data_IF_415981062103
#
_entry.id   IF_415981062103
#
_cell.length_a   1.000
_cell.length_b   1.000
_cell.length_c   1.000
_cell.angle_alpha   90.00
_cell.angle_beta   90.00
_cell.angle_gamma   90.00
#
_symmetry.space_group_name_H-M   'P 1'
#
loop_
_entity.id
_entity.type
_entity.pdbx_description
1 polymer ?
#
# COMPACT_ATOMS: atom_id res chain seq x y z
N UNK A 1 -2.08 19.08 -8.08
CA UNK A 1 -0.57 18.09 -8.49
C UNK A 1 0.54 18.50 -7.76
N UNK A 2 1.15 17.30 -6.87
CA UNK A 2 2.48 18.12 -5.55
C UNK A 2 3.51 18.28 -6.60
N UNK A 3 4.08 18.95 -6.76
CA UNK A 3 5.58 19.35 -7.60
C UNK A 3 6.63 17.52 -7.30
N UNK A 4 6.63 17.17 -6.50
CA UNK A 4 7.26 16.13 -5.90
C UNK A 4 6.99 14.89 -6.59
N UNK A 5 5.70 14.55 -6.66
CA UNK A 5 5.14 13.63 -7.45
C UNK A 5 5.60 13.41 -9.23
N UNK A 6 5.59 14.91 -9.89
CA UNK A 6 6.06 15.19 -10.95
C UNK A 6 7.37 14.92 -11.45
N UNK A 7 8.05 15.05 -10.30
CA UNK A 7 9.66 15.14 -10.60
C UNK A 7 10.15 13.56 -10.20
N UNK A 8 9.61 12.84 -9.34
CA UNK A 8 9.42 11.39 -9.26
C UNK A 8 9.21 10.82 -10.54
N UNK A 9 7.68 10.83 -10.62
CA UNK A 9 7.37 10.61 -12.43
C UNK A 9 8.07 10.68 -13.73
N UNK A 10 8.68 11.63 -13.66
CA UNK A 10 9.50 12.09 -14.86
C UNK A 10 10.87 11.54 -14.71
N UNK A 11 11.80 11.57 -13.47
CA UNK A 11 12.76 11.11 -13.65
C UNK A 11 12.72 9.02 -13.44
N UNK A 12 11.87 8.84 -13.00
CA UNK A 12 11.71 7.52 -13.04
C UNK A 12 11.40 7.08 -14.52
N UNK A 13 10.58 7.62 -15.14
CA UNK A 13 9.84 7.22 -16.64
C UNK A 13 11.37 7.62 -17.70
N UNK A 14 12.55 8.88 -17.11
CA UNK A 14 13.68 8.57 -17.82
C UNK A 14 14.80 7.62 -17.44
N UNK A 15 14.47 7.00 -16.16
CA UNK A 15 15.16 6.00 -16.04
C UNK A 15 15.08 4.69 -16.88
N UNK A 16 13.77 4.57 -17.44
CA UNK A 16 13.23 3.57 -17.68
C UNK A 16 12.50 2.56 -16.55
N UNK A 17 12.55 2.66 -15.76
CA UNK A 17 12.44 2.18 -14.11
C UNK A 17 10.64 1.63 -14.29
N UNK A 18 9.83 0.52 -14.22
CA UNK A 18 8.56 0.46 -13.49
C UNK A 18 8.41 0.70 -12.36
N UNK A 19 7.37 1.73 -12.08
CA UNK A 19 6.91 2.32 -11.09
C UNK A 19 5.40 2.66 -10.84
N UNK A 20 5.03 2.75 -9.60
CA UNK A 20 3.57 3.05 -9.53
C UNK A 20 3.69 4.16 -8.00
N UNK A 21 3.69 5.51 -8.39
CA UNK A 21 3.91 6.76 -7.13
C UNK A 21 2.68 7.36 -7.02
N UNK A 22 2.46 7.04 -5.88
CA UNK A 22 1.08 7.12 -4.47
C UNK A 22 0.85 8.82 -4.29
N UNK A 23 -0.21 9.30 -3.74
CA UNK A 23 -0.06 10.36 -3.11
C UNK A 23 -1.96 10.06 -3.10
N UNK A 24 -1.54 10.20 -1.22
CA UNK A 24 -3.08 10.45 -0.71
C UNK A 24 -3.20 12.24 -0.94
N UNK A 25 -4.85 12.53 -1.25
CA UNK A 25 -4.90 13.70 -1.70
C UNK A 25 -5.04 14.72 -0.43
N UNK A 26 -5.05 14.20 0.85
CA UNK A 26 -5.41 14.84 2.17
C UNK A 26 -4.08 14.75 3.18
N UNK A 27 -2.86 14.51 2.00
CA UNK A 27 -1.61 14.69 2.75
C UNK A 27 -0.76 13.65 3.62
N UNK A 28 -1.19 12.18 3.09
CA UNK A 28 -0.56 11.46 3.66
C UNK A 28 0.30 10.87 2.35
N UNK A 29 1.76 9.98 2.94
CA UNK A 29 2.37 10.05 1.42
C UNK A 29 2.32 8.37 0.81
N UNK A 30 1.43 7.51 1.97
CA UNK A 30 0.69 6.04 1.49
C UNK A 30 -0.74 6.12 1.22
N UNK A 31 -1.26 5.32 0.44
CA UNK A 31 -2.73 5.46 0.52
C UNK A 31 -3.00 4.95 1.71
N UNK A 32 -3.81 6.19 2.09
CA UNK A 32 -4.63 5.81 3.76
C UNK A 32 -6.10 5.08 3.77
N UNK A 33 -6.73 5.44 2.60
CA UNK A 33 -7.91 5.54 2.54
C UNK A 33 -8.88 6.66 3.42
N UNK A 34 -8.27 7.43 3.43
CA UNK A 34 -8.83 8.93 4.41
C UNK A 34 -9.38 9.52 3.34
N UNK A 35 -8.63 9.97 2.11
CA UNK A 35 -9.13 10.66 1.52
C UNK A 35 -9.33 10.05 -0.31
N UNK A 36 -9.66 10.52 -1.30
CA UNK A 36 -9.56 9.99 -2.51
C UNK A 36 -7.72 9.81 -2.18
N UNK A 37 -7.11 9.25 -3.79
CA UNK A 37 -5.71 9.18 -3.68
C UNK A 37 -5.23 9.00 -5.21
N UNK A 38 -4.41 9.64 -5.81
CA UNK A 38 -3.85 9.34 -7.12
C UNK A 38 -2.84 8.39 -7.29
N UNK A 39 -2.91 7.59 -7.96
CA UNK A 39 -1.44 6.92 -8.60
C UNK A 39 -1.20 7.13 -10.15
N UNK A 40 0.22 7.28 -10.64
CA UNK A 40 0.95 7.60 -11.82
C UNK A 40 1.61 6.55 -11.89
N UNK A 41 1.84 5.86 -12.79
CA UNK A 41 2.59 4.52 -13.32
C UNK A 41 2.79 5.52 -14.39
N UNK A 42 4.08 4.05 -15.14
CA UNK A 42 4.69 4.07 -16.55
C UNK A 42 2.99 4.12 -17.75
N UNK A 43 2.23 3.87 -17.34
CA UNK A 43 0.99 3.56 -18.29
C UNK A 43 0.03 4.55 -18.18
N UNK A 44 -0.28 4.68 -16.98
CA UNK A 44 -1.31 5.99 -16.43
C UNK A 44 -1.73 6.58 -15.25
N UNK A 45 -2.48 8.14 -15.06
CA UNK A 45 -2.32 8.99 -14.02
C UNK A 45 -4.30 8.45 -13.91
N UNK A 46 -4.11 8.18 -12.73
CA UNK A 46 -5.51 8.26 -12.20
C UNK A 46 -5.97 8.60 -10.94
N UNK A 47 -6.79 9.08 -10.51
CA UNK A 47 -7.41 9.28 -8.49
C UNK A 47 -8.65 8.17 -8.67
N UNK A 48 -8.32 7.80 -7.72
CA UNK A 48 -9.13 6.85 -7.10
C UNK A 48 -9.88 6.74 -5.91
N UNK A 49 -10.83 6.67 -5.70
CA UNK A 49 -11.81 6.44 -4.62
C UNK A 49 -11.80 5.25 -3.92
N UNK A 50 -11.47 5.38 -2.39
CA UNK A 50 -11.71 3.83 -2.07
C UNK A 50 -12.59 3.12 -2.17
N UNK A 51 -14.11 3.55 -2.29
CA UNK A 51 -14.97 2.67 -2.62
C UNK A 51 -14.75 2.38 -4.33
N UNK A 52 -14.29 2.70 -4.96
CA UNK A 52 -14.73 1.62 -6.65
C UNK A 52 -13.22 1.12 -6.87
N UNK A 53 -12.34 0.68 -5.63
CA UNK A 53 -11.85 -0.94 -5.15
C UNK A 53 -12.28 -2.04 -4.26
N UNK A 54 -13.41 -1.30 -3.77
CA UNK A 54 -13.84 -2.26 -2.75
C UNK A 54 -13.66 -2.22 -1.28
N UNK A 55 -12.89 -0.83 -1.04
CA UNK A 55 -12.33 -0.33 0.22
C UNK A 55 -12.97 0.74 0.97
N UNK A 56 -13.29 0.33 2.29
CA UNK A 56 -14.16 1.70 2.98
C UNK A 56 -13.30 2.76 3.09
N UNK A 57 -14.01 4.15 3.39
CA UNK A 57 -13.34 4.85 3.85
C UNK A 57 -13.28 5.07 5.23
N UNK A 58 -11.68 5.39 5.57
CA UNK A 58 -10.86 6.09 6.98
C UNK A 58 -11.45 6.58 7.51
N UNK A 59 -11.53 6.98 8.80
CA UNK A 59 -11.30 8.08 9.46
C UNK A 59 -9.69 7.67 9.68
N UNK A 60 -8.85 9.32 10.83
CA UNK A 60 -7.79 9.13 10.63
C UNK A 60 -7.40 8.94 11.79
N UNK A 61 -8.15 8.89 12.92
CA UNK A 61 -8.13 7.97 14.51
C UNK A 61 -7.87 6.45 13.87
N UNK A 62 -9.03 5.91 12.76
CA UNK A 62 -8.52 4.31 13.12
C UNK A 62 -7.05 4.09 12.51
N UNK A 63 -6.28 5.39 11.87
CA UNK A 63 -4.87 4.79 11.59
C UNK A 63 -3.67 4.91 12.37
N UNK A 64 -4.25 4.96 13.60
CA UNK A 64 -3.31 5.30 14.88
C UNK A 64 -2.31 4.09 14.79
N UNK A 65 -1.03 4.57 14.63
CA UNK A 65 -0.14 3.78 14.64
C UNK A 65 0.93 3.92 16.12
N UNK A 66 0.31 4.04 17.16
CA UNK A 66 0.91 3.94 18.32
C UNK A 66 1.92 5.04 18.79
N UNK A 67 2.30 5.24 20.26
CA UNK A 67 3.24 6.74 20.58
C UNK A 67 4.84 6.28 20.65
N UNK A 68 5.10 4.43 20.18
CA UNK A 68 6.60 4.09 20.66
C UNK A 68 6.77 3.26 19.21
N UNK A 69 8.32 3.36 19.21
CA UNK A 69 8.49 2.15 18.41
C UNK A 69 7.71 0.58 18.88
N UNK A 70 7.80 0.28 19.90
CA UNK A 70 7.09 -1.10 20.65
C UNK A 70 5.52 -1.28 20.27
N UNK A 71 4.55 0.03 20.38
CA UNK A 71 3.45 -0.32 20.02
C UNK A 71 3.60 0.01 18.51
N UNK A 72 4.36 0.37 17.53
CA UNK A 72 4.23 0.17 16.07
C UNK A 72 4.47 -1.23 15.69
N UNK A 73 5.35 -1.22 16.27
CA UNK A 73 5.72 -2.75 15.78
C UNK A 73 4.72 -3.94 16.10
N UNK A 74 4.38 -3.99 17.45
CA UNK A 74 2.97 -4.46 17.83
C UNK A 74 1.75 -4.91 16.89
N UNK A 75 1.52 -3.12 16.91
CA UNK A 75 0.50 -3.17 15.37
C UNK A 75 0.60 -4.02 13.96
N UNK A 76 1.92 -3.41 13.80
CA UNK A 76 2.40 -4.07 12.07
C UNK A 76 2.47 -6.20 12.40
N UNK A 77 2.92 -6.48 13.47
CA UNK A 77 2.75 -8.02 13.91
C UNK A 77 1.26 -8.41 13.88
N UNK A 78 0.63 -7.67 14.77
CA UNK A 78 -0.97 -7.92 14.50
C UNK A 78 -1.79 -8.50 13.12
N UNK A 79 -1.36 -7.21 12.09
CA UNK A 79 -2.08 -7.25 10.99
C UNK A 79 -1.62 -8.23 10.10
N UNK A 80 0.15 -8.82 10.39
CA UNK A 80 0.57 -10.10 9.85
C UNK A 80 -0.03 -11.49 10.18
N UNK A 81 -0.28 -11.44 11.36
CA UNK A 81 -1.02 -12.43 11.81
C UNK A 81 -2.73 -12.61 11.61
N UNK A 82 -3.05 -11.35 11.31
CA UNK A 82 -4.92 -11.10 10.50
C UNK A 82 -5.46 -11.04 11.75
N UNK A 83 -4.65 -9.55 12.91
CA UNK A 83 -5.41 -9.84 14.01
C UNK A 83 -5.50 -8.49 13.97
N UNK A 84 -5.19 -7.20 13.26
CA UNK A 84 -5.30 -6.07 12.86
C UNK A 84 -6.90 -5.81 12.56
N UNK A 85 -6.93 -4.28 12.80
CA UNK A 85 -8.35 -4.13 12.61
C UNK A 85 -8.27 -3.81 11.16
N UNK A 86 -9.92 -3.58 10.99
CA UNK A 86 -10.05 -3.72 9.24
C UNK A 86 -9.36 -3.14 8.62
N UNK A 87 -9.39 -1.68 9.12
CA UNK A 87 -9.00 0.34 8.45
C UNK A 87 -7.51 -0.68 8.41
N UNK A 88 -6.64 -0.65 8.98
CA UNK A 88 -5.24 -0.73 9.46
C UNK A 88 -4.83 -1.96 8.57
N UNK A 89 -5.71 -3.24 7.77
CA UNK A 89 -5.61 -3.98 7.19
C UNK A 89 -5.78 -3.82 5.55
N UNK A 90 -6.62 -3.51 5.99
CA UNK A 90 -7.60 -2.58 4.47
C UNK A 90 -6.17 -1.72 3.84
N UNK A 91 -5.72 -0.63 4.38
CA UNK A 91 -4.17 0.60 4.55
C UNK A 91 -3.54 -0.71 3.62
N UNK A 92 -2.95 -1.57 4.29
CA UNK A 92 -2.13 -2.26 3.99
C UNK A 92 -1.84 -2.98 2.88
N UNK A 93 -3.38 -3.05 2.39
CA UNK A 93 -3.77 -4.47 1.66
C UNK A 93 -3.83 -3.14 -0.08
N UNK A 94 -4.45 -2.21 0.33
CA UNK A 94 -4.32 -1.70 -1.17
C UNK A 94 -3.03 -0.89 -1.62
N UNK A 95 -2.13 -0.55 -0.98
CA UNK A 95 -0.53 -0.24 -0.47
C UNK A 95 0.18 -1.86 -1.53
N UNK A 96 -0.23 -2.50 -0.67
CA UNK A 96 0.48 -3.76 -1.59
C UNK A 96 0.12 -4.24 -2.83
N UNK A 97 -1.53 -4.03 -3.33
CA UNK A 97 -1.69 -4.16 -4.46
C UNK A 97 -1.11 -3.18 -5.74
N UNK A 98 -1.08 -1.77 -5.10
CA UNK A 98 -0.57 -1.13 -6.50
C UNK A 98 1.14 -1.40 -6.30
N UNK A 99 1.57 -2.13 -5.19
CA UNK A 99 3.48 -3.00 -5.24
C UNK A 99 3.25 -4.16 -6.12
N UNK A 100 2.16 -4.40 -5.85
CA UNK A 100 2.28 -5.67 -6.68
C UNK A 100 1.88 -5.49 -8.40
N UNK A 101 1.26 -4.59 -8.52
CA UNK A 101 0.76 -3.78 -9.94
C UNK A 101 2.10 -3.18 -10.62
N UNK A 102 3.19 -2.53 -10.10
CA UNK A 102 3.94 -2.22 -10.14
C UNK A 102 5.01 -3.46 -11.10
N UNK A 103 5.30 -4.41 -10.03
CA UNK A 103 6.12 -5.58 -10.87
C UNK A 103 4.95 -6.44 -12.00
N UNK A 104 3.64 -6.29 -11.89
CA UNK A 104 3.16 -7.00 -13.18
C UNK A 104 2.22 -6.23 -13.56
N UNK A 105 2.43 -5.33 -14.82
CA UNK A 105 1.56 -3.88 -15.08
C UNK A 105 0.35 -4.36 -15.98
N UNK A 106 0.72 -5.61 -16.36
CA UNK A 106 -0.37 -6.27 -16.76
C UNK A 106 -1.86 -6.63 -16.46
N UNK A 107 -1.82 -6.85 -15.09
CA UNK A 107 -2.93 -7.09 -14.62
C UNK A 107 -3.25 -6.07 -13.72
N UNK A 108 -5.19 -6.49 -13.75
CA UNK A 108 -6.11 -5.44 -13.34
C UNK A 108 -5.74 -5.05 -12.07
N UNK A 109 -6.22 -3.94 -11.26
CA UNK A 109 -5.47 -3.61 -10.02
C UNK A 109 -6.49 -4.44 -9.15
N UNK A 110 -8.26 -5.31 -9.16
CA UNK A 110 -8.53 -5.90 -8.47
C UNK A 110 -7.97 -7.44 -8.58
N UNK A 111 -7.37 -7.99 -9.60
CA UNK A 111 -5.97 -9.39 -9.34
C UNK A 111 -4.96 -8.79 -8.44
N UNK A 112 -4.62 -7.61 -8.63
CA UNK A 112 -3.59 -7.48 -7.19
C UNK A 112 -4.21 -7.33 -6.39
N UNK A 113 -5.10 -6.85 -5.99
CA UNK A 113 -6.33 -6.75 -4.29
C UNK A 113 -5.95 -8.33 -3.91
N UNK A 114 -6.71 -8.84 -4.55
CA UNK A 114 -6.76 -10.30 -4.67
C UNK A 114 -5.81 -11.35 -3.89
N UNK A 115 -4.80 -11.31 -4.90
CA UNK A 115 -3.11 -11.68 -4.44
C UNK A 115 -2.36 -10.84 -3.25
N UNK A 116 -2.67 -10.02 -3.00
CA UNK A 116 -2.25 -9.10 -1.81
C UNK A 116 -3.09 -9.71 -0.27
N UNK A 117 -4.59 -9.79 -0.72
CA UNK A 117 -5.37 -10.49 0.37
C UNK A 117 -5.13 -11.67 0.29
N UNK A 118 -4.66 -12.48 -0.32
CA UNK A 118 -4.19 -14.31 -0.25
C UNK A 118 -3.12 -14.33 0.48
N UNK A 119 -1.98 -13.48 0.08
CA UNK A 119 -0.71 -13.34 0.82
C UNK A 119 -0.57 -13.15 1.93
N UNK A 120 -1.60 -12.07 2.72
CA UNK A 120 -1.79 -11.85 4.08
C UNK A 120 -2.54 -12.98 4.43
N UNK A 121 -4.21 -13.36 4.25
CA UNK A 121 -4.81 -14.53 4.59
C UNK A 121 -3.76 -15.75 5.01
N UNK A 122 -3.27 -15.94 3.83
CA UNK A 122 -2.47 -17.22 4.07
C UNK A 122 -1.19 -17.78 4.44
N UNK A 123 -0.51 -16.39 5.90
CA UNK A 123 0.31 -16.12 6.15
C UNK A 123 1.54 -15.80 5.43
N UNK A 124 1.61 -16.43 3.99
CA UNK A 124 3.01 -15.86 3.04
C UNK A 124 3.44 -14.60 3.10
N UNK A 125 2.89 -13.73 4.01
CA UNK A 125 3.58 -12.50 4.04
C UNK A 125 4.26 -12.61 5.28
N UNK A 126 3.70 -12.93 6.43
CA UNK A 126 4.65 -13.55 7.69
C UNK A 126 5.53 -14.27 7.43
N UNK A 127 5.61 -14.94 6.70
CA UNK A 127 6.44 -16.10 6.32
C UNK A 127 7.69 -15.72 5.30
N UNK A 128 7.40 -14.55 4.41
CA UNK A 128 7.92 -13.54 4.24
C UNK A 128 8.68 -12.76 4.83
N UNK A 129 8.54 -12.09 5.59
CA UNK A 129 9.51 -11.65 6.63
C UNK A 129 10.19 -11.97 8.07
N UNK A 130 9.56 -13.51 8.09
CA UNK A 130 10.29 -14.40 8.71
C UNK A 130 11.73 -14.57 8.15
N UNK A 131 11.59 -15.54 7.24
CA UNK A 131 12.97 -15.47 5.87
C UNK A 131 13.84 -14.17 6.12
N UNK A 132 13.22 -12.99 6.04
CA UNK A 132 14.37 -12.04 5.74
C UNK A 132 14.58 -11.38 7.00
N UNK A 133 14.16 -11.42 8.49
CA UNK A 133 14.84 -11.25 9.64
C UNK A 133 15.84 -12.58 9.82
N UNK A 134 15.65 -13.86 9.08
CA UNK A 134 16.85 -14.92 9.41
C UNK A 134 18.10 -14.65 8.61
N UNK A 135 17.78 -14.12 7.73
CA UNK A 135 18.68 -13.76 6.59
C UNK A 135 19.72 -12.14 6.84
N UNK A 136 19.05 -11.76 7.65
CA UNK A 136 19.49 -10.54 8.31
C UNK A 136 20.66 -10.33 9.80
N UNK A 137 20.30 -11.77 10.38
CA UNK A 137 21.12 -11.81 11.62
C UNK A 137 22.81 -12.69 11.67
#
# INVERSE_FOLDING_TARGET
MCIRDRLYTNTLQQLGIQFAVVNNLDGYDEISLTDEFKVMTNRYETIYRPSELGFSMARQEELYGGNTPKEAAAIFDRVLHNEGSKTQTDCVLINASFAIQALEPQKKIEECVALAKESLESGKALATLRKFLTLNQ
#
